data_IF_584903430871
#
_entry.id   IF_584903430871
#
_cell.length_a   1.000
_cell.length_b   1.000
_cell.length_c   1.000
_cell.angle_alpha   90.00
_cell.angle_beta   90.00
_cell.angle_gamma   90.00
#
_symmetry.space_group_name_H-M   'P 1'
#
loop_
_entity.id
_entity.type
_entity.pdbx_description
1 polymer ?
#
# COMPACT_ATOMS: atom_id res chain seq x y z
N UNK A 1 38.92 12.19 7.94
CA UNK A 1 37.51 11.46 8.34
C UNK A 1 38.23 9.86 8.19
N UNK A 2 38.37 9.22 9.38
CA UNK A 2 38.99 8.15 8.99
C UNK A 2 38.76 6.97 10.79
N UNK A 3 37.86 7.12 10.95
CA UNK A 3 37.18 6.83 11.84
C UNK A 3 35.44 6.58 12.69
N UNK A 4 34.29 6.40 12.04
CA UNK A 4 33.03 6.85 12.38
C UNK A 4 32.63 5.96 13.44
N UNK A 5 32.65 6.55 14.84
CA UNK A 5 31.45 6.01 15.65
C UNK A 5 30.42 5.33 14.91
N UNK A 6 30.34 4.05 15.04
CA UNK A 6 29.27 2.89 14.34
C UNK A 6 27.70 3.01 15.51
N UNK A 7 26.89 3.53 15.42
CA UNK A 7 25.78 3.67 16.81
C UNK A 7 24.74 2.60 15.73
N UNK A 8 24.74 1.04 16.06
CA UNK A 8 24.08 0.09 15.79
C UNK A 8 22.93 -0.24 16.65
N UNK A 9 22.01 -0.46 16.46
CA UNK A 9 20.73 -1.26 17.06
C UNK A 9 20.67 -1.87 16.09
N UNK A 10 20.62 -3.46 17.36
CA UNK A 10 20.70 -4.45 16.81
C UNK A 10 19.08 -4.81 15.85
N UNK A 11 19.44 -5.23 14.82
CA UNK A 11 18.11 -5.92 13.79
C UNK A 11 17.22 -6.60 15.16
N UNK A 12 16.07 -5.89 15.87
CA UNK A 12 15.41 -6.55 16.19
C UNK A 12 14.69 -7.25 15.39
N UNK A 13 14.50 -8.65 15.69
CA UNK A 13 13.12 -8.91 14.85
C UNK A 13 11.85 -7.78 14.68
N UNK A 14 11.65 -7.67 13.60
CA UNK A 14 10.76 -6.65 13.59
C UNK A 14 9.63 -7.47 13.01
N UNK A 15 9.01 -7.72 14.57
CA UNK A 15 7.44 -8.42 14.74
C UNK A 15 6.37 -7.42 14.31
N UNK A 16 5.91 -7.24 13.41
CA UNK A 16 4.54 -6.50 13.74
C UNK A 16 3.38 -7.14 14.42
N UNK A 17 4.05 -6.55 15.97
CA UNK A 17 3.50 -6.72 17.12
C UNK A 17 2.26 -5.70 16.95
N UNK A 18 0.90 -6.51 16.81
CA UNK A 18 -0.33 -5.79 16.39
C UNK A 18 -0.71 -5.41 15.44
N UNK A 19 0.08 -6.50 14.18
CA UNK A 19 -0.64 -6.11 12.87
C UNK A 19 -0.87 -8.14 12.72
N UNK A 20 -2.30 -8.34 12.62
CA UNK A 20 -2.08 -9.53 11.81
C UNK A 20 -2.39 -9.83 10.62
N UNK A 21 -1.62 -11.03 9.91
CA UNK A 21 -0.98 -11.12 8.67
C UNK A 21 -1.53 -12.39 8.32
N UNK A 22 -2.41 -12.11 7.40
CA UNK A 22 -3.02 -13.04 6.52
C UNK A 22 -2.74 -13.27 4.93
N UNK A 23 -3.01 -13.99 4.33
CA UNK A 23 -2.71 -14.27 2.68
C UNK A 23 -4.17 -15.36 1.99
N UNK A 24 -4.00 -14.75 1.03
CA UNK A 24 -5.29 -15.26 0.02
C UNK A 24 -4.28 -15.98 -0.96
N UNK A 25 -4.42 -17.43 -0.96
CA UNK A 25 -4.26 -17.87 -2.48
C UNK A 25 -4.96 -18.07 -3.75
N UNK A 26 -4.38 -17.12 -4.55
CA UNK A 26 -4.82 -17.60 -5.78
C UNK A 26 -3.97 -17.86 -6.72
N UNK A 27 -5.06 -18.88 -7.64
CA UNK A 27 -3.90 -19.67 -8.40
C UNK A 27 -3.63 -18.61 -10.05
N UNK A 28 -4.41 -17.88 -10.03
CA UNK A 28 -4.06 -16.93 -11.64
C UNK A 28 -4.30 -15.18 -11.07
N UNK A 29 -3.16 -14.57 -11.85
CA UNK A 29 -3.07 -13.57 -11.74
C UNK A 29 -4.65 -12.41 -12.01
N UNK A 30 -4.93 -13.12 -12.75
CA UNK A 30 -6.34 -12.27 -13.04
C UNK A 30 -7.61 -12.73 -12.11
N UNK A 31 -7.58 -13.56 -10.96
CA UNK A 31 -8.34 -13.42 -9.86
C UNK A 31 -8.30 -12.67 -8.68
N UNK A 32 -7.22 -12.51 -8.94
CA UNK A 32 -6.59 -11.49 -7.66
C UNK A 32 -7.36 -10.21 -7.65
N UNK A 33 -8.11 -9.62 -8.83
CA UNK A 33 -8.39 -7.98 -9.11
C UNK A 33 -10.11 -9.28 -8.14
N UNK A 34 -10.88 -9.96 -8.75
CA UNK A 34 -12.08 -10.76 -8.27
C UNK A 34 -12.12 -10.22 -6.77
N UNK A 35 -10.61 -11.24 -6.33
CA UNK A 35 -10.85 -11.54 -5.12
C UNK A 35 -10.67 -10.23 -4.21
N UNK A 36 -10.16 -9.52 -4.65
CA UNK A 36 -9.90 -7.94 -3.66
C UNK A 36 -11.10 -6.99 -3.49
N UNK A 37 -12.48 -7.21 -4.58
CA UNK A 37 -13.23 -6.65 -4.61
C UNK A 37 -14.16 -7.70 -4.02
N UNK A 38 -14.27 -8.39 -3.65
CA UNK A 38 -14.99 -9.44 -2.50
C UNK A 38 -14.62 -8.99 -1.47
N UNK A 39 -13.53 -8.73 -0.82
CA UNK A 39 -12.83 -8.44 0.17
C UNK A 39 -13.42 -7.06 1.07
N UNK A 40 -13.78 -6.07 -0.51
CA UNK A 40 -14.57 -5.01 0.08
C UNK A 40 -15.55 -4.81 -0.22
N UNK A 41 -16.23 -5.51 -0.23
CA UNK A 41 -17.76 -6.26 -0.02
C UNK A 41 -17.99 -6.51 1.39
N UNK A 42 -17.35 -7.13 1.56
CA UNK A 42 -17.47 -7.79 2.93
C UNK A 42 -16.85 -7.34 4.15
N UNK A 43 -16.08 -5.93 4.17
CA UNK A 43 -14.98 -5.43 5.34
C UNK A 43 -15.64 -4.34 5.50
N UNK A 44 -16.05 -3.54 6.59
CA UNK A 44 -16.28 -2.89 7.10
C UNK A 44 -14.93 -1.70 7.15
N UNK A 45 -14.15 -1.04 6.10
CA UNK A 45 -12.83 -0.49 6.00
C UNK A 45 -12.92 0.77 6.34
N UNK A 46 -11.98 1.27 7.23
CA UNK A 46 -11.56 2.62 7.69
C UNK A 46 -11.31 2.60 6.15
N UNK A 47 -9.94 3.30 6.08
CA UNK A 47 -9.37 3.04 5.12
C UNK A 47 -8.21 2.11 4.85
N UNK A 48 -7.63 1.89 3.72
CA UNK A 48 -6.34 0.75 3.36
C UNK A 48 -5.57 1.26 2.46
N UNK A 49 -4.28 0.63 2.13
CA UNK A 49 -3.30 1.12 1.12
C UNK A 49 -3.43 -0.25 1.04
N UNK A 50 -3.48 -0.41 -0.75
CA UNK A 50 -2.88 -1.33 -1.66
C UNK A 50 -1.32 -1.33 -2.44
N UNK A 51 -0.64 -2.08 -1.84
CA UNK A 51 0.72 -2.10 -2.56
C UNK A 51 0.55 -3.01 -4.12
N UNK A 52 1.20 -2.87 -4.91
CA UNK A 52 1.74 -3.16 -6.41
C UNK A 52 2.86 -2.31 -6.55
N UNK A 53 3.66 -4.03 -7.77
CA UNK A 53 4.87 -3.45 -7.36
C UNK A 53 5.23 -2.47 -8.89
N UNK A 54 4.50 -1.96 -9.86
CA UNK A 54 4.99 -1.64 -10.67
C UNK A 54 3.54 -0.15 -10.74
N UNK A 55 4.58 1.39 -11.11
CA UNK A 55 3.57 2.10 -11.69
C UNK A 55 2.28 1.56 -12.65
N UNK A 56 2.75 1.55 -13.76
CA UNK A 56 1.71 0.67 -14.70
C UNK A 56 0.34 -0.06 -14.28
N UNK A 57 0.76 -0.84 -13.40
CA UNK A 57 -0.31 -1.55 -12.92
C UNK A 57 -0.78 -0.87 -11.61
N UNK A 58 -0.50 0.22 -10.90
CA UNK A 58 -1.39 1.35 -10.25
C UNK A 58 -2.41 1.99 -10.96
N UNK A 59 -1.59 2.12 -12.20
CA UNK A 59 -2.93 3.09 -13.39
C UNK A 59 -3.82 2.18 -13.70
N UNK A 60 -3.59 0.80 -13.79
CA UNK A 60 -4.56 -0.20 -14.40
C UNK A 60 -5.35 -1.22 -13.71
N UNK A 61 -4.40 -1.25 -11.79
CA UNK A 61 -5.51 -1.61 -10.92
C UNK A 61 -6.52 -0.66 -10.58
N UNK A 62 -6.31 1.08 -10.54
CA UNK A 62 -7.13 2.08 -9.92
C UNK A 62 -8.21 2.30 -11.28
N UNK A 63 -7.90 2.22 -12.40
CA UNK A 63 -9.23 2.01 -13.35
C UNK A 63 -9.75 0.62 -13.35
N UNK A 64 -9.81 -0.07 -13.05
CA UNK A 64 -10.33 -1.05 -13.03
C UNK A 64 -11.23 -1.24 -11.86
N UNK A 65 -10.79 -0.91 -10.67
CA UNK A 65 -11.40 -0.38 -9.15
C UNK A 65 -12.80 0.71 -9.63
N UNK A 66 -12.26 1.55 -10.00
CA UNK A 66 -13.07 2.76 -10.62
C UNK A 66 -14.20 2.15 -11.51
N UNK A 67 -13.99 1.18 -12.55
CA UNK A 67 -14.82 0.69 -13.59
C UNK A 67 -16.18 -0.20 -12.80
N UNK A 68 -15.53 -0.51 -11.43
CA UNK A 68 -16.50 -1.31 -10.99
C UNK A 68 -17.37 -0.27 -9.58
N UNK A 69 -17.43 1.58 -9.49
CA UNK A 69 -17.63 1.99 -8.71
C UNK A 69 -16.87 2.09 -7.24
N UNK A 70 -15.79 1.88 -7.32
CA UNK A 70 -14.73 1.93 -5.72
C UNK A 70 -14.28 3.38 -6.21
N UNK A 71 -14.01 4.41 -5.22
CA UNK A 71 -13.59 5.45 -4.72
C UNK A 71 -12.09 5.00 -4.25
N UNK A 72 -10.69 5.07 -5.26
CA UNK A 72 -9.82 4.79 -4.67
C UNK A 72 -8.94 6.11 -5.26
N UNK A 73 -7.99 6.12 -4.49
CA UNK A 73 -6.64 7.12 -5.08
C UNK A 73 -5.43 6.54 -5.24
N UNK A 74 -4.51 6.72 -6.23
CA UNK A 74 -3.29 6.36 -7.11
C UNK A 74 -2.63 7.09 -6.61
N UNK A 75 -1.11 7.10 -6.03
CA UNK A 75 0.35 7.39 -6.00
C UNK A 75 1.40 6.96 -6.33
N UNK A 76 1.88 7.55 -7.20
CA UNK A 76 3.66 6.61 -7.58
C UNK A 76 4.42 7.54 -8.01
N UNK A 77 5.46 7.14 -8.35
CA UNK A 77 7.14 8.40 -8.38
C UNK A 77 6.89 9.14 -9.74
N UNK A 78 5.69 8.87 -10.34
CA UNK A 78 6.26 9.41 -12.03
C UNK A 78 5.07 10.58 -11.73
N UNK A 79 4.58 10.62 -10.72
CA UNK A 79 3.73 11.79 -10.26
C UNK A 79 4.28 13.25 -9.67
N UNK A 80 3.78 14.30 -10.57
CA UNK A 80 4.11 15.54 -9.91
C UNK A 80 3.82 16.07 -8.81
N UNK A 81 5.12 16.25 -7.81
CA UNK A 81 4.99 16.78 -6.23
C UNK A 81 3.79 17.25 -5.88
N UNK A 82 3.08 18.20 -6.47
CA UNK A 82 1.79 18.81 -5.87
C UNK A 82 0.39 17.86 -5.91
N UNK A 83 0.70 16.98 -7.18
CA UNK A 83 -0.41 16.19 -7.23
C UNK A 83 -0.98 15.27 -5.90
N UNK A 84 0.94 14.50 -5.78
CA UNK A 84 1.17 13.72 -4.50
C UNK A 84 0.42 14.06 -3.46
N UNK A 85 0.55 15.25 -3.16
CA UNK A 85 0.13 16.29 -2.06
C UNK A 85 -1.03 16.75 -1.64
N UNK A 86 -2.01 16.63 -3.40
CA UNK A 86 -3.54 16.65 -3.08
C UNK A 86 -3.96 15.52 -2.30
N UNK A 87 -3.35 14.14 -3.48
CA UNK A 87 -4.14 12.64 -3.04
C UNK A 87 -3.73 12.76 -2.09
N UNK A 88 -2.39 12.87 -1.15
CA UNK A 88 -2.35 12.31 0.41
C UNK A 88 -3.28 13.33 1.42
N UNK A 89 -3.71 14.42 0.98
CA UNK A 89 -4.37 14.98 1.60
C UNK A 89 -5.91 14.66 2.31
N UNK A 90 -6.21 14.39 0.45
CA UNK A 90 -8.11 13.57 0.54
C UNK A 90 -8.22 12.06 0.91
N UNK A 91 -6.63 11.64 1.02
CA UNK A 91 -6.33 10.56 1.75
C UNK A 91 -6.49 10.54 3.44
N UNK A 92 -5.63 11.57 3.88
CA UNK A 92 -5.28 11.66 5.08
C UNK A 92 -6.53 12.59 6.13
N UNK A 93 -7.91 13.21 4.91
CA UNK A 93 -9.39 13.48 5.29
C UNK A 93 -9.77 12.62 5.33
N UNK A 94 -9.66 11.43 4.62
CA UNK A 94 -10.83 10.57 4.82
C UNK A 94 -11.98 10.69 3.27
N UNK A 95 -11.46 11.61 2.47
CA UNK A 95 -11.96 11.84 1.14
C UNK A 95 -11.96 10.48 0.29
N UNK A 96 -10.33 9.73 0.01
CA UNK A 96 -10.15 8.80 -0.54
C UNK A 96 -10.13 8.03 0.85
N UNK A 97 -10.72 6.46 0.54
CA UNK A 97 -10.83 5.65 1.83
C UNK A 97 -9.46 4.45 1.61
N UNK A 98 -9.32 4.30 0.50
CA UNK A 98 -7.97 3.69 0.09
C UNK A 98 -7.37 4.45 -1.63
N UNK A 99 -6.00 3.87 -1.15
CA UNK A 99 -4.91 4.30 -1.43
C UNK A 99 -4.45 3.20 -2.38
N UNK A 100 -3.98 3.19 -3.57
CA UNK A 100 -2.95 2.43 -4.53
C UNK A 100 -1.84 3.08 -4.61
N UNK A 101 -0.65 2.36 -3.90
CA UNK A 101 0.77 2.66 -4.25
C UNK A 101 1.82 1.76 -5.18
N UNK A 102 2.78 1.97 -5.28
CA UNK A 102 4.33 1.15 -5.04
C UNK A 102 5.14 1.74 -4.20
N UNK A 103 5.60 0.48 -3.62
CA UNK A 103 6.75 0.24 -2.69
C UNK A 103 7.49 1.72 -2.58
N UNK A 104 8.20 2.30 -3.48
CA UNK A 104 8.93 3.45 -3.40
C UNK A 104 8.33 4.66 -2.08
N UNK A 105 6.71 4.67 -2.30
CA UNK A 105 6.47 5.41 -1.27
C UNK A 105 5.82 4.91 -0.41
N UNK A 106 6.00 3.65 0.25
CA UNK A 106 5.92 2.89 1.14
C UNK A 106 6.10 3.36 2.34
N UNK A 107 7.63 4.25 2.42
CA UNK A 107 8.02 4.88 3.83
C UNK A 107 7.64 6.29 3.48
N UNK A 108 6.66 6.78 3.27
CA UNK A 108 6.58 8.44 3.50
C UNK A 108 4.63 8.54 3.84
N UNK A 109 4.03 6.78 3.84
CA UNK A 109 2.71 7.36 3.79
C UNK A 109 2.42 7.28 5.61
N UNK A 110 2.45 7.99 6.30
CA UNK A 110 1.92 8.27 7.55
C UNK A 110 0.80 8.47 7.67
N UNK A 111 -0.26 7.62 7.87
CA UNK A 111 -1.69 7.73 8.18
C UNK A 111 -2.08 6.65 9.06
N UNK A 112 -2.59 6.92 10.53
CA UNK A 112 -2.39 6.28 11.67
C UNK A 112 -4.08 5.89 11.43
N UNK A 113 -5.18 6.80 10.62
CA UNK A 113 -6.24 5.78 10.62
C UNK A 113 -6.09 4.51 9.32
N UNK A 114 -5.12 4.35 8.78
CA UNK A 114 -5.02 3.02 8.05
C UNK A 114 -4.92 1.36 9.19
N UNK A 115 -6.11 0.57 8.49
CA UNK A 115 -6.61 -0.23 9.01
C UNK A 115 -5.95 -1.35 8.53
N UNK A 116 -6.30 -1.38 7.56
CA UNK A 116 -5.83 -2.13 6.38
C UNK A 116 -4.81 -1.82 5.30
N UNK A 117 -3.69 -3.06 5.21
CA UNK A 117 -2.87 -3.09 4.08
C UNK A 117 -2.55 -4.00 3.14
N UNK A 118 -3.17 -4.06 1.87
CA UNK A 118 -3.15 -5.39 1.22
C UNK A 118 -1.81 -5.52 0.64
N UNK A 119 -1.19 -6.28 0.35
CA UNK A 119 -0.07 -6.33 -0.65
C UNK A 119 -0.63 -7.18 -1.70
N UNK A 120 -0.89 -6.69 -2.94
CA UNK A 120 -1.72 -6.74 -4.17
C UNK A 120 -0.48 -7.63 -5.11
N UNK A 121 0.46 -7.18 -4.91
CA UNK A 121 1.82 -7.76 -4.86
C UNK A 121 2.81 -8.16 -4.26
N UNK A 122 3.66 -9.30 -3.95
CA UNK A 122 4.08 -9.64 -3.12
C UNK A 122 5.32 -8.58 -3.40
N UNK A 123 5.91 -8.01 -1.94
CA UNK A 123 7.61 -7.06 -2.32
C UNK A 123 8.64 -7.66 -2.75
N UNK A 124 9.40 -6.89 -3.83
CA UNK A 124 10.75 -7.97 -3.88
C UNK A 124 11.81 -8.82 -2.96
N UNK A 125 11.61 -7.84 -1.76
CA UNK A 125 12.86 -7.82 -0.67
C UNK A 125 11.58 -7.96 0.46
N UNK A 126 12.71 -8.48 1.82
CA UNK A 126 11.66 -8.47 3.07
C UNK A 126 12.16 -7.50 3.68
N UNK A 127 12.72 -6.26 3.54
CA UNK A 127 12.73 -5.18 3.81
C UNK A 127 12.06 -4.56 3.54
N UNK A 128 11.31 -4.36 2.07
CA UNK A 128 9.96 -3.95 1.84
C UNK A 128 8.95 -4.07 2.29
N UNK A 129 8.45 -5.30 2.68
CA UNK A 129 7.75 -5.88 3.60
C UNK A 129 7.37 -5.32 4.51
N UNK A 130 8.52 -4.92 5.48
CA UNK A 130 7.94 -4.30 6.45
C UNK A 130 8.16 -2.97 6.36
N UNK A 131 8.16 -2.12 5.66
CA UNK A 131 8.04 -0.99 5.11
C UNK A 131 6.59 -0.65 4.52
N UNK A 132 6.06 -1.57 4.08
CA UNK A 132 4.52 -1.60 3.56
C UNK A 132 3.79 -1.48 4.74
#
# INVERSE_FOLDING_TARGET
>A
MRDPIRILVKKEELTLEGIKQFYIQVEKEEWKLDTLCDLYETLTITQAVIFVNTRRKVDWLTEKMHSRDFTVSSMHGDMDQKDREIIMREFRSGSSRVLISTDLLARGIDVQQVSLVINYDLPANRENYIHR
#
